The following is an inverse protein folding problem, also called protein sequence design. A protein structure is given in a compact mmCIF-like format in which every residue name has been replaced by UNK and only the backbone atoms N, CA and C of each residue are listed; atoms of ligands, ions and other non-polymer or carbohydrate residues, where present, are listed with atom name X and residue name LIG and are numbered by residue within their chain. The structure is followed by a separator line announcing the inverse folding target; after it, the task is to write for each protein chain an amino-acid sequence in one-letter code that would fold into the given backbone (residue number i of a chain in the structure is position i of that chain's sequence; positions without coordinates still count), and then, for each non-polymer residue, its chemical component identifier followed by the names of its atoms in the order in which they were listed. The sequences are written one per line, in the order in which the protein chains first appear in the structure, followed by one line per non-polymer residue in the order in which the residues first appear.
data_IF_941855805175
#
_entry.id   IF_941855805175
#
_cell.length_a   1.000
_cell.length_b   1.000
_cell.length_c   1.000
_cell.angle_alpha   90.00
_cell.angle_beta   90.00
_cell.angle_gamma   90.00
#
_symmetry.space_group_name_H-M   'P 1'
#
loop_
_entity.id
_entity.type
_entity.pdbx_description
1 polymer ?
#
# COMPACT_ATOMS: atom_id res chain seq x y z
N UNK A 1 -48.15 8.10 -24.47
CA UNK A 1 -46.96 8.65 -24.01
C UNK A 1 -46.06 7.82 -23.92
N UNK A 2 -45.12 7.15 -25.17
CA UNK A 2 -43.75 6.14 -24.69
C UNK A 2 -42.77 6.42 -24.17
N UNK A 3 -42.52 6.03 -23.32
CA UNK A 3 -40.95 5.77 -22.67
C UNK A 3 -39.96 5.34 -23.46
N UNK A 4 -38.86 6.53 -23.60
CA UNK A 4 -37.92 6.00 -24.48
C UNK A 4 -36.55 5.36 -22.86
N UNK A 5 -36.47 3.75 -23.16
CA UNK A 5 -35.72 3.04 -22.64
C UNK A 5 -34.42 3.71 -23.70
N UNK A 6 -33.37 3.75 -22.76
CA UNK A 6 -31.90 4.72 -22.97
C UNK A 6 -31.37 3.30 -22.57
N UNK A 7 -30.71 2.44 -23.33
CA UNK A 7 -29.52 1.39 -23.05
C UNK A 7 -28.21 1.86 -23.19
N UNK A 8 -27.74 1.95 -21.90
CA UNK A 8 -26.36 1.72 -21.38
C UNK A 8 -25.68 0.43 -21.73
N UNK A 9 -25.20 0.61 -23.29
CA UNK A 9 -24.41 -1.12 -23.16
C UNK A 9 -22.87 -0.85 -22.67
N UNK A 10 -22.20 -1.68 -21.81
CA UNK A 10 -21.15 -1.50 -21.18
C UNK A 10 -19.82 -1.59 -22.22
N UNK A 11 -19.27 -0.26 -21.76
CA UNK A 11 -17.63 -0.52 -21.96
C UNK A 11 -16.61 -1.10 -20.85
N UNK A 12 -16.86 -2.29 -20.46
CA UNK A 12 -16.12 -3.14 -19.23
C UNK A 12 -15.08 -4.39 -19.55
N UNK A 13 -15.01 -4.67 -20.72
CA UNK A 13 -14.81 -6.37 -20.89
C UNK A 13 -13.24 -6.20 -21.58
N UNK A 14 -12.66 -5.32 -22.06
CA UNK A 14 -11.61 -5.06 -22.80
C UNK A 14 -9.98 -5.03 -21.99
N UNK A 15 -10.43 -4.60 -20.62
CA UNK A 15 -8.94 -4.58 -19.99
C UNK A 15 -8.33 -5.71 -19.39
N UNK A 16 -9.19 -6.60 -18.89
CA UNK A 16 -8.65 -8.06 -17.98
C UNK A 16 -8.60 -8.89 -19.18
N UNK A 17 -8.34 -8.75 -20.82
CA UNK A 17 -7.93 -9.96 -21.60
C UNK A 17 -6.66 -9.78 -22.31
N UNK A 18 -6.34 -8.26 -22.17
CA UNK A 18 -4.87 -7.74 -22.72
C UNK A 18 -4.11 -7.78 -21.70
N UNK A 19 -3.86 -8.21 -20.16
CA UNK A 19 -3.41 -8.31 -19.16
C UNK A 19 -2.71 -9.45 -19.25
N UNK A 20 -3.67 -10.50 -19.66
CA UNK A 20 -3.18 -12.11 -19.54
C UNK A 20 -2.43 -12.40 -21.00
N UNK A 21 -2.34 -11.54 -21.63
CA UNK A 21 -1.25 -12.02 -23.00
C UNK A 21 -0.33 -11.45 -22.61
N UNK A 22 -0.22 -10.24 -21.94
CA UNK A 22 1.16 -9.45 -21.66
C UNK A 22 2.19 -10.48 -21.02
N UNK A 23 1.47 -11.06 -19.84
CA UNK A 23 2.26 -12.22 -18.81
C UNK A 23 2.82 -13.41 -19.92
N UNK A 24 2.24 -13.82 -21.17
CA UNK A 24 2.58 -14.66 -21.76
C UNK A 24 4.12 -14.48 -22.56
N UNK A 25 3.91 -13.18 -23.19
CA UNK A 25 5.06 -12.62 -24.11
C UNK A 25 6.29 -12.13 -22.54
N UNK A 26 6.18 -11.69 -21.62
CA UNK A 26 7.24 -11.30 -21.18
C UNK A 26 7.88 -12.83 -20.32
N UNK A 27 6.86 -13.77 -20.13
CA UNK A 27 7.91 -15.06 -20.13
C UNK A 27 8.66 -15.66 -21.08
N UNK A 28 8.04 -15.32 -22.38
CA UNK A 28 8.86 -15.93 -23.68
C UNK A 28 9.90 -14.82 -23.95
N UNK A 29 10.30 -13.32 -23.56
CA UNK A 29 11.29 -12.74 -23.94
C UNK A 29 12.42 -13.15 -22.86
N UNK A 30 11.85 -13.54 -21.37
CA UNK A 30 12.72 -14.13 -20.85
C UNK A 30 13.43 -15.39 -20.95
N UNK A 31 13.19 -16.60 -21.66
CA UNK A 31 13.62 -17.91 -22.31
C UNK A 31 14.39 -17.32 -23.54
N UNK A 32 14.68 -16.46 -24.05
CA UNK A 32 15.41 -16.14 -25.85
C UNK A 32 16.81 -15.79 -25.11
N UNK A 33 17.42 -15.31 -23.86
CA UNK A 33 18.71 -15.19 -23.62
C UNK A 33 19.49 -15.83 -23.72
N UNK A 34 20.21 -16.25 -24.28
CA UNK A 34 21.23 -17.85 -24.22
C UNK A 34 22.32 -17.25 -23.26
N UNK A 35 22.49 -18.17 -23.02
CA UNK A 35 23.78 -18.76 -22.04
C UNK A 35 24.89 -17.73 -21.47
N UNK A 36 24.75 -17.10 -20.66
CA UNK A 36 25.86 -16.38 -19.90
C UNK A 36 26.09 -17.75 -18.47
N UNK A 37 27.09 -18.04 -18.56
CA UNK A 37 28.25 -18.57 -17.86
C UNK A 37 28.17 -18.59 -16.28
N UNK A 38 27.74 -19.40 -15.52
CA UNK A 38 26.80 -19.22 -14.09
C UNK A 38 28.51 -18.83 -12.97
N UNK A 39 28.67 -17.69 -12.72
CA UNK A 39 29.03 -17.06 -11.39
C UNK A 39 28.04 -17.28 -11.19
N UNK A 40 28.70 -17.88 -9.34
CA UNK A 40 27.47 -17.77 -8.59
C UNK A 40 27.92 -17.01 -8.07
N UNK A 41 26.61 -15.71 -8.30
CA UNK A 41 26.03 -14.22 -7.88
C UNK A 41 25.33 -15.32 -6.12
N UNK A 42 26.01 -14.35 -5.41
CA UNK A 42 25.67 -14.74 -3.99
C UNK A 42 24.12 -14.22 -4.26
N UNK A 43 23.16 -15.18 -3.92
CA UNK A 43 21.84 -14.76 -3.59
C UNK A 43 21.99 -13.34 -2.86
N UNK A 44 21.10 -12.49 -3.54
CA UNK A 44 21.01 -10.89 -2.24
C UNK A 44 19.97 -11.28 -1.77
N UNK A 45 20.34 -11.60 -0.19
CA UNK A 45 19.38 -12.10 0.83
C UNK A 45 19.12 -10.77 0.99
N UNK A 46 17.69 -11.15 0.63
CA UNK A 46 17.15 -9.58 0.92
C UNK A 46 16.73 -8.88 2.32
N UNK A 47 16.61 -10.28 3.16
CA UNK A 47 16.65 -10.14 4.84
C UNK A 47 18.35 -9.40 5.00
N UNK A 48 19.07 -8.95 4.37
CA UNK A 48 20.43 -7.86 5.10
C UNK A 48 20.05 -6.87 4.82
N UNK A 49 19.49 -6.34 3.56
CA UNK A 49 19.45 -4.84 3.31
C UNK A 49 18.33 -3.97 4.58
N UNK A 50 19.09 -3.56 5.09
CA UNK A 50 18.19 -2.96 6.23
C UNK A 50 17.31 -1.47 5.57
N UNK A 51 17.42 -1.17 4.78
CA UNK A 51 16.74 -0.43 3.76
C UNK A 51 15.55 -0.44 3.29
N UNK A 52 15.75 -1.61 2.60
CA UNK A 52 14.43 -2.38 2.31
C UNK A 52 13.57 -3.59 2.83
N UNK A 53 11.92 -3.45 2.40
CA UNK A 53 10.88 -4.50 2.96
C UNK A 53 11.52 -6.03 2.98
N UNK A 54 11.33 -6.48 3.68
CA UNK A 54 11.48 -8.12 3.83
C UNK A 54 9.54 -8.13 4.18
N UNK A 55 8.89 -8.80 3.28
CA UNK A 55 7.71 -9.24 3.12
C UNK A 55 7.50 -10.09 4.16
N UNK A 56 8.44 -11.13 4.63
CA UNK A 56 8.20 -11.68 5.49
C UNK A 56 8.22 -11.72 6.93
N UNK A 57 8.89 -10.67 7.31
CA UNK A 57 8.60 -9.70 8.84
C UNK A 57 8.28 -8.27 8.60
N UNK A 58 7.59 -8.33 8.07
CA UNK A 58 6.97 -6.86 7.49
C UNK A 58 5.40 -6.90 8.19
N UNK A 59 4.79 -6.32 8.94
CA UNK A 59 2.94 -6.13 9.07
C UNK A 59 2.75 -4.51 8.76
N UNK A 60 1.39 -4.54 8.09
CA UNK A 60 0.78 -3.40 7.82
C UNK A 60 0.63 -2.70 8.92
N UNK A 61 0.16 -1.56 9.18
CA UNK A 61 -0.51 -1.06 10.14
C UNK A 61 -1.04 0.33 9.66
N UNK A 62 -2.77 0.25 9.55
CA UNK A 62 -3.95 1.04 8.79
C UNK A 62 -4.26 1.80 10.24
N UNK A 63 -3.85 2.99 10.61
CA UNK A 63 -4.10 3.70 11.82
C UNK A 63 -5.24 5.06 11.42
N UNK A 64 -6.18 5.02 11.71
CA UNK A 64 -7.23 5.88 11.97
C UNK A 64 -7.56 6.78 10.55
N UNK A 65 -7.73 5.51 9.62
CA UNK A 65 -8.05 6.12 7.66
C UNK A 65 -9.77 6.23 8.10
N UNK A 66 -10.15 7.05 8.82
CA UNK A 66 -11.66 7.95 9.23
C UNK A 66 -12.45 8.64 8.67
N UNK A 67 -14.01 8.03 8.26
CA UNK A 67 -14.42 9.07 7.49
C UNK A 67 -14.24 10.54 7.45
N UNK A 68 -14.85 10.99 9.37
CA UNK A 68 -14.27 12.40 9.96
C UNK A 68 -13.18 12.99 9.73
N UNK A 69 -12.07 11.97 10.03
CA UNK A 69 -10.59 12.88 9.77
C UNK A 69 -10.29 13.10 8.27
N UNK A 70 -10.41 12.26 7.55
CA UNK A 70 -10.47 12.56 6.08
C UNK A 70 -10.84 14.08 5.38
N UNK A 71 -12.15 14.49 5.94
CA UNK A 71 -12.19 15.93 5.72
C UNK A 71 -11.40 17.16 6.35
N UNK A 72 -10.43 16.44 7.50
CA UNK A 72 -9.03 17.64 7.91
C UNK A 72 -7.89 17.59 7.05
N UNK A 73 -8.13 16.78 5.78
CA UNK A 73 -6.73 16.42 4.93
C UNK A 73 -6.64 17.51 3.81
N UNK A 74 -5.51 18.18 4.35
CA UNK A 74 -5.35 19.47 3.14
C UNK A 74 -4.05 19.61 2.35
N UNK A 75 -2.97 18.59 2.45
CA UNK A 75 -2.28 18.53 1.73
C UNK A 75 -1.87 17.60 0.77
N UNK A 76 -2.90 16.55 0.71
CA UNK A 76 -3.39 15.96 -0.74
C UNK A 76 -4.60 15.85 -0.61
N UNK A 77 -4.83 15.24 -2.24
CA UNK A 77 -6.69 14.91 -2.72
C UNK A 77 -7.10 13.74 -2.09
N UNK A 78 -8.56 14.01 -0.88
CA UNK A 78 -8.96 13.21 -0.80
C UNK A 78 -9.32 11.58 -1.50
N UNK A 79 -9.10 11.83 -2.64
CA UNK A 79 -8.98 10.78 -3.91
C UNK A 79 -7.80 9.63 -3.67
N UNK A 80 -6.62 10.65 -3.73
CA UNK A 80 -5.62 9.91 -4.21
C UNK A 80 -5.29 9.20 -2.36
N UNK A 81 -5.31 9.54 -1.43
CA UNK A 81 -5.40 9.68 -0.04
C UNK A 81 -5.95 8.19 -0.21
N UNK A 82 -7.28 7.84 -0.35
CA UNK A 82 -8.19 6.65 -0.56
C UNK A 82 -7.88 5.48 -1.32
N UNK A 83 -6.61 6.10 -2.59
CA UNK A 83 -6.65 5.22 -3.29
C UNK A 83 -5.60 4.48 -2.85
N UNK A 84 -4.49 5.18 -2.31
CA UNK A 84 -3.19 4.66 -1.52
C UNK A 84 -3.47 3.88 -0.79
N UNK A 85 -4.16 4.17 0.55
CA UNK A 85 -4.57 3.28 1.31
C UNK A 85 -5.95 1.85 1.04
N UNK A 86 -6.31 2.26 0.11
CA UNK A 86 -7.01 0.78 -0.79
C UNK A 86 -5.57 0.07 -1.40
N UNK A 87 -4.79 0.70 -2.34
CA UNK A 87 -3.60 0.17 -2.70
C UNK A 87 -2.81 -0.84 -1.57
N UNK A 88 -1.95 -0.45 -0.70
CA UNK A 88 -1.98 -0.80 0.53
C UNK A 88 -2.39 -2.56 0.77
N UNK A 89 -3.79 -2.11 1.29
CA UNK A 89 -4.71 -3.01 1.73
C UNK A 89 -4.41 -3.94 1.05
N UNK A 90 -4.67 -3.89 -0.49
CA UNK A 90 -4.78 -4.72 -1.51
C UNK A 90 -3.53 -5.81 -1.81
N UNK A 91 -2.71 -4.94 -1.26
CA UNK A 91 -0.47 -5.34 -1.77
C UNK A 91 -0.68 -6.22 -0.43
N UNK A 92 -0.86 -5.93 1.04
CA UNK A 92 -0.98 -6.66 1.77
C UNK A 92 -1.59 -8.26 1.72
N UNK A 93 -2.86 -7.99 1.25
CA UNK A 93 -3.54 -9.40 0.87
C UNK A 93 -2.51 -10.30 -0.13
N UNK A 94 -2.34 -9.55 -1.34
CA UNK A 94 -1.41 -10.62 -2.46
C UNK A 94 -0.31 -10.81 -1.53
N UNK A 95 0.60 -10.18 -1.12
CA UNK A 95 1.48 -10.70 -0.24
C UNK A 95 1.61 -11.52 0.64
N UNK A 96 0.25 -11.45 1.60
CA UNK A 96 -0.03 -11.99 2.57
C UNK A 96 0.96 -11.58 3.79
N UNK A 97 0.99 -10.24 3.55
CA UNK A 97 1.24 -9.79 5.05
C UNK A 97 0.40 -9.66 6.09
N UNK A 98 0.18 -9.93 7.34
CA UNK A 98 -0.50 -9.44 8.37
C UNK A 98 -0.57 -7.81 8.40
N UNK A 99 -2.19 -7.82 8.49
CA UNK A 99 -3.05 -6.11 8.61
C UNK A 99 -3.28 -5.71 9.93
N UNK A 100 -3.14 -5.26 10.81
CA UNK A 100 -4.11 -4.25 11.79
C UNK A 100 -4.57 -3.13 11.43
N UNK A 101 -5.99 -2.73 11.74
CA UNK A 101 -6.69 -1.44 11.09
C UNK A 101 -6.86 -0.76 12.51
N UNK A 102 -7.04 0.29 13.05
CA UNK A 102 -7.16 0.90 14.01
C UNK A 102 -8.37 1.99 13.54
N UNK A 103 -9.01 2.43 14.49
CA UNK A 103 -9.90 3.29 14.40
C UNK A 103 -9.81 4.06 15.55
N UNK A 104 -9.63 5.57 16.41
CA UNK A 104 -10.33 6.40 17.31
C UNK A 104 -11.32 6.62 17.71
N UNK A 105 -12.04 6.23 18.68
CA UNK A 105 -13.38 6.64 18.95
C UNK A 105 -14.49 7.02 17.26
N UNK A 106 -14.62 5.92 16.86
CA UNK A 106 -15.18 5.83 15.99
C UNK A 106 -16.58 6.11 15.72
N UNK A 107 -17.47 5.97 16.79
CA UNK A 107 -18.92 6.56 17.67
C UNK A 107 -18.88 8.20 17.20
N UNK A 108 -17.63 8.37 17.61
CA UNK A 108 -17.37 9.91 17.50
C UNK A 108 -17.61 10.40 16.26
N UNK A 109 -17.45 11.92 16.59
CA UNK A 109 -16.72 12.90 14.99
C UNK A 109 -15.63 12.35 14.14
N UNK A 110 -14.77 11.90 14.42
CA UNK A 110 -13.84 10.89 13.68
C UNK A 110 -14.54 9.99 12.73
N UNK A 111 -15.78 9.50 13.14
CA UNK A 111 -16.18 8.74 11.86
C UNK A 111 -15.89 7.04 12.02
N UNK A 112 -16.58 6.03 11.44
CA UNK A 112 -15.97 4.83 11.36
C UNK A 112 -14.87 4.61 10.57
N UNK A 113 -13.75 3.69 10.55
CA UNK A 113 -12.88 3.49 9.15
C UNK A 113 -13.58 2.99 7.68
N UNK A 114 -12.86 3.90 6.80
CA UNK A 114 -13.36 4.06 5.62
C UNK A 114 -13.61 2.28 5.20
N UNK A 115 -14.87 1.78 4.88
CA UNK A 115 -15.41 -0.10 4.40
C UNK A 115 -14.14 -0.03 3.40
N UNK A 116 -13.53 0.80 2.49
CA UNK A 116 -12.56 -0.42 1.29
C UNK A 116 -11.28 -0.71 1.69
N UNK A 117 -10.89 -0.59 3.28
CA UNK A 117 -9.94 -1.29 3.68
C UNK A 117 -10.11 -2.67 4.01
N UNK A 118 -10.95 -2.82 4.31
CA UNK A 118 -11.67 -4.28 4.99
C UNK A 118 -12.41 -4.89 3.77
N UNK A 119 -13.08 -4.52 3.01
CA UNK A 119 -13.66 -4.73 1.27
C UNK A 119 -12.27 -5.50 1.00
N UNK A 120 -11.06 -5.05 0.74
CA UNK A 120 -10.14 -5.12 0.05
C UNK A 120 -9.00 -5.74 0.92
N UNK A 121 -8.96 -5.83 2.19
CA UNK A 121 -8.58 -7.13 2.73
C UNK A 121 -9.15 -7.82 4.21
N UNK A 122 -9.98 -8.69 3.89
CA UNK A 122 -11.13 -9.05 4.81
C UNK A 122 -10.34 -9.59 6.65
N UNK A 123 -9.11 -10.18 5.89
CA UNK A 123 -8.66 -10.87 6.94
C UNK A 123 -7.31 -9.99 7.77
N UNK A 124 -7.62 -8.77 7.59
CA UNK A 124 -6.94 -7.67 8.34
C UNK A 124 -7.90 -7.89 9.92
N UNK A 125 -6.80 -7.49 11.28
CA UNK A 125 -7.54 -7.49 12.23
C UNK A 125 -7.92 -5.97 12.67
N UNK A 126 -9.22 -5.87 13.07
CA UNK A 126 -9.96 -4.71 13.54
C UNK A 126 -9.81 -4.36 15.02
N UNK A 127 -8.92 -3.34 15.23
CA UNK A 127 -8.68 -3.18 16.32
C UNK A 127 -9.53 -1.60 17.17
N UNK A 128 -10.46 -1.35 17.16
CA UNK A 128 -11.24 -0.04 17.25
C UNK A 128 -10.57 0.02 19.22
N UNK A 129 -10.14 1.94 18.81
CA UNK A 129 -9.99 2.14 20.60
C UNK A 129 -11.03 3.50 20.25
N UNK A 130 -11.06 3.38 22.28
CA UNK A 130 -11.62 4.82 22.87
C UNK A 130 -10.41 5.03 23.57
N UNK A 131 -10.31 6.77 23.87
CA UNK A 131 -9.35 7.26 24.90
C UNK A 131 -8.15 7.71 24.31
N UNK A 132 -6.99 6.40 24.19
CA UNK A 132 -5.87 6.64 23.75
C UNK A 132 -5.55 7.28 21.88
N UNK A 133 -4.89 8.91 22.14
CA UNK A 133 -4.81 9.57 20.97
C UNK A 133 -3.83 8.42 20.07
N UNK A 134 -2.64 8.28 20.76
CA UNK A 134 -1.55 7.28 20.09
C UNK A 134 -2.21 6.16 19.95
N UNK A 135 -2.10 5.69 19.14
CA UNK A 135 -2.30 3.72 18.98
C UNK A 135 -1.63 2.96 19.77
N UNK A 136 -0.31 3.73 20.11
CA UNK A 136 0.37 2.56 20.77
C UNK A 136 0.61 2.17 22.23
N UNK A 137 -0.63 3.16 22.72
CA UNK A 137 -1.13 3.06 24.15
C UNK A 137 -1.96 2.30 24.45
N UNK A 138 -2.75 1.87 23.37
CA UNK A 138 -4.02 1.17 23.32
C UNK A 138 -3.32 -0.25 23.37
N UNK A 139 -3.28 -1.37 24.19
CA UNK A 139 -2.58 -2.76 24.83
C UNK A 139 -3.13 -3.85 23.57
N UNK A 140 -4.80 -3.62 23.35
CA UNK A 140 -4.73 -4.34 22.37
C UNK A 140 -4.28 -4.41 20.45
N UNK A 141 -4.20 -2.81 20.78
CA UNK A 141 -3.78 -2.61 19.13
C UNK A 141 -2.00 -3.32 19.07
N UNK A 142 -1.22 -2.92 20.12
CA UNK A 142 0.13 -3.97 20.14
C UNK A 142 0.14 -5.08 20.32
N UNK A 143 -0.95 -5.38 21.33
CA UNK A 143 -0.84 -7.86 21.23
C UNK A 143 -1.48 -7.76 20.07
N UNK A 144 -2.08 -7.60 18.76
CA UNK A 144 -2.38 -7.81 17.79
C UNK A 144 -0.51 -8.06 16.90
N UNK A 145 -0.35 -6.85 16.90
CA UNK A 145 0.78 -6.35 16.25
C UNK A 145 1.83 -7.61 16.90
N UNK A 146 2.37 -7.82 18.30
CA UNK A 146 3.05 -8.66 18.77
C UNK A 146 2.71 -10.25 18.51
N UNK A 147 1.18 -10.41 18.00
CA UNK A 147 0.90 -11.89 17.37
C UNK A 147 1.85 -12.21 16.34
N UNK A 148 1.45 -11.54 15.40
CA UNK A 148 2.51 -11.51 14.31
C UNK A 148 3.66 -12.06 14.13
N UNK A 149 4.86 -11.94 15.20
CA UNK A 149 6.00 -12.18 15.78
C UNK A 149 6.90 -11.02 14.48
N UNK A 150 6.32 -10.29 14.21
CA UNK A 150 7.09 -9.74 12.78
C UNK A 150 7.88 -8.44 13.25
N UNK A 151 8.99 -7.91 13.06
CA UNK A 151 9.82 -6.49 13.83
C UNK A 151 9.42 -5.22 12.55
N UNK A 152 9.41 -5.37 11.56
CA UNK A 152 9.08 -4.16 10.57
C UNK A 152 7.82 -4.44 10.56
N UNK A 153 7.51 -2.38 10.82
CA UNK A 153 5.87 -1.78 10.60
C UNK A 153 5.85 -1.22 9.41
N UNK A 154 4.94 -1.77 8.38
CA UNK A 154 4.52 -0.43 7.60
C UNK A 154 3.68 0.40 8.46
N UNK A 155 3.38 1.34 8.38
CA UNK A 155 2.92 2.57 9.15
C UNK A 155 2.28 3.33 8.30
N UNK A 156 0.99 3.19 7.78
CA UNK A 156 -0.33 4.69 7.58
C UNK A 156 -0.63 5.30 8.54
N UNK A 157 -1.03 6.20 8.28
CA UNK A 157 -2.20 7.24 9.71
C UNK A 157 -2.47 8.28 9.53
N UNK A 158 -3.78 8.31 9.13
CA UNK A 158 -4.56 10.08 9.16
C UNK A 158 -5.00 10.45 10.62
N UNK A 159 -4.15 11.85 10.85
CA UNK A 159 -3.33 12.63 10.44
C UNK A 159 -1.57 12.40 10.45
N UNK A 160 -1.24 11.73 10.00
CA UNK A 160 -0.12 12.28 9.34
C UNK A 160 0.91 12.82 10.92
N UNK A 161 0.76 14.19 11.33
CA UNK A 161 1.64 14.07 12.33
C UNK A 161 0.75 13.31 13.61
N UNK A 162 0.42 12.73 13.76
CA UNK A 162 -0.43 12.34 15.13
C UNK A 162 -0.43 10.70 14.84
N UNK A 163 -1.63 10.15 13.84
CA UNK A 163 -1.80 8.84 13.89
C UNK A 163 -0.60 8.15 13.37
N UNK A 164 0.31 8.72 12.36
CA UNK A 164 1.50 7.88 11.82
C UNK A 164 2.43 8.54 12.94
N UNK A 165 2.97 9.27 12.83
CA UNK A 165 4.48 10.25 14.20
C UNK A 165 4.18 9.24 15.38
N UNK A 166 2.91 9.03 16.21
CA UNK A 166 3.20 9.06 17.55
C UNK A 166 3.70 7.26 17.64
N UNK A 167 3.09 6.56 16.83
CA UNK A 167 2.73 4.98 17.11
C UNK A 167 5.09 4.24 16.16
N UNK A 168 5.24 5.76 15.07
CA UNK A 168 5.91 5.16 14.97
C UNK A 168 7.27 5.52 15.94
N UNK A 169 7.12 6.73 16.52
CA UNK A 169 8.36 6.91 17.49
C UNK A 169 7.89 5.96 18.89
N UNK A 170 7.06 5.33 19.04
CA UNK A 170 6.76 4.19 20.17
C UNK A 170 7.33 3.25 19.58
N UNK A 171 6.88 2.43 18.40
CA UNK A 171 7.43 1.71 17.78
C UNK A 171 9.10 1.34 17.27
N UNK A 172 9.69 2.53 17.00
CA UNK A 172 11.67 2.78 17.39
C UNK A 172 11.84 2.83 18.30
N UNK A 173 11.36 2.70 19.46
CA UNK A 173 11.53 3.34 20.68
C UNK A 173 11.71 1.52 21.31
N UNK A 174 10.68 0.87 21.36
CA UNK A 174 10.87 -1.04 21.54
C UNK A 174 11.69 -1.10 20.17
N UNK A 175 12.54 -0.86 19.39
CA UNK A 175 13.31 -1.72 18.67
C UNK A 175 12.43 -2.30 17.34
N UNK A 176 11.65 -1.92 17.02
CA UNK A 176 10.49 -2.09 15.50
C UNK A 176 11.73 -1.02 14.38
N UNK A 177 11.64 -1.75 13.25
CA UNK A 177 12.17 -1.34 12.10
C UNK A 177 10.68 -0.88 11.63
N UNK A 178 10.89 1.01 11.06
CA UNK A 178 9.49 1.49 10.56
C UNK A 178 9.92 2.30 9.65
N UNK A 179 8.51 1.41 8.75
CA UNK A 179 8.51 2.48 7.02
C UNK A 179 7.31 3.67 7.52
N UNK A 180 7.07 4.39 7.09
CA UNK A 180 6.26 5.79 7.46
C UNK A 180 5.69 5.64 5.91
N UNK A 181 4.89 5.60 5.52
CA UNK A 181 3.76 5.55 3.87
C UNK A 181 3.32 6.86 4.67
N UNK A 182 3.76 7.86 3.67
CA UNK A 182 3.61 9.24 3.54
C UNK A 182 2.31 9.55 3.08
N UNK A 183 2.32 9.08 1.62
CA UNK A 183 1.30 9.68 0.55
C UNK A 183 0.09 8.65 1.03
N UNK A 184 0.34 7.73 1.93
CA UNK A 184 -1.26 7.17 2.50
C UNK A 184 -1.50 7.46 3.75
N UNK A 185 -1.11 8.94 4.07
CA UNK A 185 -1.08 9.15 5.38
C UNK A 185 -1.99 10.61 5.45
N UNK A 186 -1.81 11.15 4.93
CA UNK A 186 -2.60 12.94 5.04
C UNK A 186 -2.30 13.36 5.82
N UNK A 187 -2.36 14.92 6.08
CA UNK A 187 -2.69 15.89 6.99
C UNK A 187 -3.13 17.47 6.74
N UNK A 188 -2.89 18.13 7.94
CA UNK A 188 -4.02 19.39 7.75
C UNK A 188 -3.47 20.31 6.95
N UNK A 189 -1.88 19.93 6.98
CA UNK A 189 -1.17 20.86 5.93
C UNK A 189 -0.09 20.50 5.50
N UNK A 190 0.92 21.14 4.42
CA UNK A 190 1.96 20.72 3.99
C UNK A 190 2.91 20.90 4.85
N UNK A 191 3.31 21.76 5.32
CA UNK A 191 4.03 22.28 6.48
C UNK A 191 3.71 21.23 7.65
N UNK A 192 2.73 20.72 8.19
CA UNK A 192 2.95 19.76 9.02
C UNK A 192 2.99 18.39 8.63
N UNK A 193 2.93 17.68 7.30
CA UNK A 193 3.96 16.97 6.93
C UNK A 193 4.96 16.79 6.91
N UNK A 194 5.79 18.20 6.20
CA UNK A 194 7.12 18.29 6.26
C UNK A 194 7.94 17.88 7.42
N UNK A 195 7.33 18.67 8.39
CA UNK A 195 7.59 18.76 10.03
C UNK A 195 7.78 17.48 10.40
N UNK A 196 6.56 16.65 10.05
CA UNK A 196 6.44 15.46 10.48
C UNK A 196 7.41 14.26 9.77
N UNK A 197 7.82 14.50 8.69
CA UNK A 197 8.59 13.18 8.08
C UNK A 197 10.12 13.53 8.05
N UNK A 198 10.49 14.66 8.85
CA UNK A 198 11.52 15.55 9.70
C UNK A 198 12.05 14.48 10.88
N UNK A 199 10.78 14.66 11.81
CA UNK A 199 10.42 14.41 13.10
C UNK A 199 10.55 12.79 13.20
N UNK A 200 10.17 11.71 12.17
CA UNK A 200 10.09 10.60 11.98
C UNK A 200 11.68 10.21 11.86
N UNK A 201 12.04 11.17 10.48
CA UNK A 201 13.32 10.67 9.83
C UNK A 201 14.36 10.62 10.82
N UNK A 202 14.92 11.55 11.48
CA UNK A 202 15.46 11.97 12.93
C UNK A 202 15.43 11.07 13.59
N UNK A 203 14.57 10.59 14.06
CA UNK A 203 14.08 9.69 15.23
C UNK A 203 14.33 8.02 14.22
N UNK A 204 14.87 7.31 12.94
CA UNK A 204 15.30 6.67 12.34
C UNK A 204 14.17 5.56 11.54
N UNK A 205 12.94 6.11 11.66
CA UNK A 205 12.26 6.19 10.50
C UNK A 205 12.46 5.91 9.09
N UNK A 206 12.09 5.23 8.26
CA UNK A 206 12.00 5.38 6.83
C UNK A 206 10.71 5.71 5.57
N UNK A 207 10.83 6.92 5.71
CA UNK A 207 10.09 7.69 4.44
C UNK A 207 9.77 6.86 3.23
N UNK A 208 8.65 6.63 2.84
CA UNK A 208 8.20 5.98 1.51
C UNK A 208 6.94 6.23 0.91
N UNK A 209 6.65 6.65 -0.39
CA UNK A 209 5.50 6.43 -0.67
C UNK A 209 4.69 4.97 -1.12
N UNK A 210 3.38 5.04 -1.45
CA UNK A 210 2.82 3.81 -1.42
C UNK A 210 3.36 3.28 -3.19
N UNK A 211 3.43 3.68 -3.80
CA UNK A 211 3.71 3.20 -4.92
C UNK A 211 5.31 2.22 -4.99
N UNK A 212 6.26 2.99 -3.99
CA UNK A 212 7.92 2.34 -3.75
C UNK A 212 7.38 1.35 -2.80
N UNK A 213 6.97 1.13 -1.90
CA UNK A 213 6.09 0.36 -1.07
C UNK A 213 5.71 -0.78 -1.20
N UNK A 214 4.72 -1.02 -2.69
CA UNK A 214 4.13 -1.95 -3.56
C UNK A 214 5.17 -2.55 -4.05
N UNK A 215 6.20 -1.84 -4.80
CA UNK A 215 6.96 -2.51 -5.37
C UNK A 215 8.50 -3.15 -4.92
N UNK A 216 8.69 -2.55 -3.77
CA UNK A 216 9.61 -2.98 -2.79
C UNK A 216 8.95 -4.43 -1.86
N UNK A 217 8.06 -4.65 -2.38
CA UNK A 217 6.90 -5.97 -1.53
C UNK A 217 7.03 -6.77 -2.70
N UNK A 218 6.79 -6.64 -4.08
CA UNK A 218 6.54 -6.85 -5.25
C UNK A 218 7.89 -7.11 -5.42
N UNK A 219 9.02 -6.61 -5.58
CA UNK A 219 10.22 -6.88 -5.39
C UNK A 219 10.63 -7.60 -6.66
N UNK A 220 9.89 -8.76 -7.68
CA UNK A 220 10.48 -9.44 -9.07
C UNK A 220 8.83 -9.09 -9.62
N UNK A 221 9.33 -9.15 -10.94
CA UNK A 221 8.50 -9.49 -11.80
C UNK A 221 7.91 -10.53 -11.81
N UNK A 222 8.94 -11.53 -12.09
CA UNK A 222 9.34 -12.59 -12.20
C UNK A 222 8.40 -13.99 -10.82
N UNK A 223 7.58 -13.11 -10.16
CA UNK A 223 6.34 -13.79 -9.77
C UNK A 223 5.66 -14.33 -9.80
N UNK A 224 4.40 -15.47 -9.35
CA UNK A 224 3.32 -15.21 -9.34
C UNK A 224 2.02 -14.73 -9.58
N UNK A 225 2.41 -14.03 -8.43
CA UNK A 225 0.96 -12.85 -8.12
C UNK A 225 1.77 -11.10 -9.20
N UNK A 226 3.18 -11.32 -9.82
CA UNK A 226 3.24 -10.32 -10.69
C UNK A 226 2.18 -9.42 -11.19
N UNK A 227 1.06 -9.73 -11.79
CA UNK A 227 0.01 -9.31 -12.27
C UNK A 227 -1.46 -8.82 -11.44
N UNK A 228 -1.12 -9.20 -10.45
CA UNK A 228 -2.05 -8.80 -9.17
C UNK A 228 -1.58 -7.47 -8.86
N UNK A 229 -0.59 -7.29 -8.62
CA UNK A 229 0.61 -6.69 -7.93
C UNK A 229 0.28 -5.14 -9.44
N UNK A 230 0.56 -5.55 -10.58
CA UNK A 230 0.49 -4.63 -11.63
C UNK A 230 -0.79 -4.43 -11.59
N UNK A 231 -1.91 -4.72 -11.37
CA UNK A 231 -3.62 -4.05 -11.63
C UNK A 231 -3.75 -3.49 -10.03
N UNK A 232 -2.90 -3.31 -9.21
CA UNK A 232 -2.99 -2.73 -8.32
C UNK A 232 -2.71 -1.23 -8.19
N UNK A 233 -1.43 -0.87 -8.97
CA UNK A 233 -0.96 -0.01 -10.09
C UNK A 233 -1.33 0.96 -10.34
N UNK A 234 -2.24 0.13 -11.49
CA UNK A 234 -2.89 0.51 -12.50
C UNK A 234 -4.23 1.14 -12.10
N UNK A 235 -4.79 0.51 -10.73
CA UNK A 235 -6.16 0.88 -10.84
C UNK A 235 -5.77 2.11 -9.61
N UNK A 236 -5.51 2.16 -8.79
CA UNK A 236 -4.75 2.79 -7.35
C UNK A 236 -4.25 4.08 -7.50
N UNK A 237 -2.86 3.51 -8.06
CA UNK A 237 -1.88 4.32 -8.00
C UNK A 237 -1.00 5.26 -8.82
N UNK A 238 -1.02 4.72 -9.89
CA UNK A 238 -0.98 5.29 -11.10
C UNK A 238 -1.18 4.62 -12.19
N UNK A 239 -2.71 5.33 -12.90
CA UNK A 239 -3.33 4.73 -13.65
C UNK A 239 -2.00 4.95 -15.82
N UNK A 240 -1.72 5.75 -15.50
CA UNK A 240 -0.69 5.76 -16.65
C UNK A 240 0.19 5.09 -17.06
N UNK A 241 0.66 3.82 -15.85
CA UNK A 241 1.42 3.00 -16.05
C UNK A 241 0.26 1.57 -16.75
N UNK A 242 -0.52 1.88 -17.17
CA UNK A 242 -1.38 0.95 -18.06
C UNK A 242 -1.73 1.32 -19.03
N UNK A 243 -1.53 2.76 -19.49
CA UNK A 243 -1.42 3.38 -20.64
C UNK A 243 -0.54 2.83 -20.85
N UNK A 244 0.96 3.30 -20.26
CA UNK A 244 2.23 2.66 -20.94
C UNK A 244 2.13 0.96 -21.35
N UNK A 245 1.69 0.19 -21.12
CA UNK A 245 1.50 -1.11 -21.28
C UNK A 245 0.96 -1.38 -22.61
N UNK A 246 -0.09 -0.70 -22.98
CA UNK A 246 -0.69 -0.64 -24.02
C UNK A 246 -0.21 -0.23 -25.08
N UNK A 247 0.17 1.21 -24.94
CA UNK A 247 1.25 1.73 -26.08
C UNK A 247 2.11 0.73 -26.69
N UNK A 248 2.81 0.03 -25.40
CA UNK A 248 3.95 -0.79 -25.77
C UNK A 248 3.40 -1.91 -26.80
N UNK A 249 2.22 -2.31 -26.18
CA UNK A 249 1.67 -3.73 -26.79
C UNK A 249 1.24 -3.33 -28.40
N UNK A 250 0.52 -2.18 -28.60
CA UNK A 250 -0.01 -1.89 -29.70
C UNK A 250 0.97 -1.61 -30.90
N UNK A 251 2.31 -1.06 -30.42
CA UNK A 251 3.57 -0.24 -30.97
C UNK A 251 4.13 -2.21 -31.58
N UNK A 252 4.23 -2.56 -30.78
CA UNK A 252 4.88 -4.08 -31.05
C UNK A 252 3.57 -5.18 -32.22
N UNK A 253 2.58 -4.88 -32.03
CA UNK A 253 1.56 -5.73 -33.44
C UNK A 253 1.84 -4.82 -34.35
N UNK A 254 1.94 -3.40 -34.68
CA UNK A 254 2.08 -2.88 -35.67
C UNK A 254 3.34 -3.01 -36.58
N UNK A 255 4.58 -3.83 -35.98
CA UNK A 255 5.42 -4.04 -36.68
C UNK A 255 5.66 -5.21 -36.68
N UNK A 256 4.44 -6.02 -36.67
CA UNK A 256 4.50 -7.57 -37.75
C UNK A 256 3.29 -7.42 -38.40
#
# INVERSE_FOLDING_TARGET
MKRREMLISGAAVGGATLLTTAATAANQAAAGAGGVSSSKTKGNDMTSNKWMIDPNDAVLLLIDHQSGLFQLVRDMEYRELRNNVVALAKMAKIAKIPTVVTASVPEGANGPTIPDILLSNPDAVNVPRSGPINAWDHRHFVEAIEKTKRKTLLIAGTLTSICMVFPALSALAEGYKVFCIVDASGNWSKMATDISIARVTQAGAIPIDTFATITDVMHTWNRPEAMEFAKVFVDHVEPAYGALFESYYAAQKAVK
#
